data_IF_450214170070
#
_entry.id   IF_450214170070
#
_cell.length_a   1.000
_cell.length_b   1.000
_cell.length_c   1.000
_cell.angle_alpha   90.00
_cell.angle_beta   90.00
_cell.angle_gamma   90.00
#
_symmetry.space_group_name_H-M   'P 1'
#
loop_
_entity.id
_entity.type
_entity.pdbx_description
1 polymer ?
#
# COMPACT_ATOMS: atom_id res chain seq x y z
N UNK A 1 30.84 -18.49 43.09
CA UNK A 1 30.30 -17.98 43.24
C UNK A 1 29.85 -16.76 43.26
N UNK A 2 29.15 -16.16 42.02
CA UNK A 2 29.46 -14.55 41.48
C UNK A 2 28.80 -13.76 42.49
N UNK A 3 29.07 -12.47 42.49
CA UNK A 3 28.51 -11.55 42.42
C UNK A 3 26.91 -10.68 41.59
N UNK A 4 26.51 -10.20 42.43
CA UNK A 4 25.83 -8.65 41.97
C UNK A 4 25.29 -7.59 42.80
N UNK A 5 25.69 -6.29 42.66
CA UNK A 5 26.66 -5.12 43.44
C UNK A 5 24.28 -4.57 43.11
N UNK A 6 24.40 -3.94 44.32
CA UNK A 6 23.33 -2.58 44.10
C UNK A 6 24.43 -1.18 43.80
N UNK A 7 23.40 -0.39 43.22
CA UNK A 7 23.84 1.06 43.30
C UNK A 7 22.82 1.64 42.43
N UNK A 8 21.95 2.48 43.45
CA UNK A 8 21.19 4.00 43.18
C UNK A 8 22.25 5.02 43.25
N UNK A 9 21.80 6.23 42.86
CA UNK A 9 22.34 7.16 43.03
C UNK A 9 23.32 7.54 41.79
N UNK A 10 22.38 8.50 40.69
CA UNK A 10 23.29 9.61 39.79
C UNK A 10 21.91 10.02 38.95
N UNK A 11 21.67 11.40 39.71
CA UNK A 11 20.39 12.01 39.30
C UNK A 11 20.56 13.42 39.41
N UNK A 12 21.90 14.10 40.14
CA UNK A 12 22.42 15.65 40.66
C UNK A 12 23.83 15.52 40.22
N UNK A 13 23.97 16.12 38.92
CA UNK A 13 24.88 16.72 38.47
C UNK A 13 25.01 16.64 37.14
N UNK A 14 23.79 17.87 36.78
CA UNK A 14 24.17 19.21 35.71
C UNK A 14 23.10 20.21 35.36
N UNK A 15 23.05 20.47 36.80
CA UNK A 15 22.44 21.98 37.11
C UNK A 15 23.05 22.77 37.81
N UNK A 16 23.72 23.70 37.02
CA UNK A 16 25.02 24.55 37.60
C UNK A 16 26.11 24.71 36.29
N UNK A 17 25.56 25.75 35.52
CA UNK A 17 26.29 26.76 34.89
C UNK A 17 25.57 27.30 33.61
N UNK A 18 24.52 27.97 34.04
CA UNK A 18 24.15 29.40 33.17
C UNK A 18 24.26 30.63 33.93
N UNK A 19 25.26 31.30 33.39
CA UNK A 19 25.74 32.60 33.54
C UNK A 19 26.47 33.00 33.04
N UNK A 20 27.01 34.05 32.16
CA UNK A 20 28.20 35.21 31.93
C UNK A 20 28.65 34.41 30.60
N UNK A 21 28.94 34.95 30.10
CA UNK A 21 29.52 35.95 29.05
C UNK A 21 29.61 36.56 27.93
N UNK A 22 29.06 38.03 28.00
CA UNK A 22 28.76 38.71 26.25
C UNK A 22 30.13 39.13 25.92
N UNK A 23 29.89 39.49 24.59
CA UNK A 23 30.43 40.39 23.74
C UNK A 23 32.06 40.76 23.67
N UNK A 24 32.09 40.68 22.46
CA UNK A 24 32.59 42.13 21.00
C UNK A 24 34.56 41.47 21.36
N UNK A 25 34.90 42.04 20.07
CA UNK A 25 35.87 42.27 19.01
C UNK A 25 37.20 41.34 19.36
N UNK A 26 38.46 41.65 18.15
CA UNK A 26 38.83 42.09 17.11
C UNK A 26 39.67 41.47 16.62
N UNK A 27 39.81 41.47 14.73
CA UNK A 27 40.61 40.89 14.29
C UNK A 27 42.62 41.10 14.35
N UNK A 28 43.61 39.95 14.33
CA UNK A 28 44.56 40.53 13.80
C UNK A 28 44.94 39.22 12.93
N UNK A 29 45.88 39.89 12.16
CA UNK A 29 46.44 38.80 10.95
C UNK A 29 47.86 38.64 12.04
N UNK A 30 48.79 37.33 11.37
CA UNK A 30 49.81 37.63 11.19
C UNK A 30 50.27 35.99 10.47
N UNK A 31 51.58 36.29 10.00
CA UNK A 31 51.62 35.01 8.86
C UNK A 31 52.57 33.61 9.21
N UNK A 32 51.97 32.93 8.24
CA UNK A 32 52.90 32.25 7.56
C UNK A 32 53.32 30.60 8.97
N UNK A 33 53.28 29.56 8.07
CA UNK A 33 53.78 28.10 8.16
C UNK A 33 53.50 27.08 9.48
N UNK A 34 53.37 25.85 9.18
CA UNK A 34 53.03 24.71 9.97
C UNK A 34 52.04 24.01 10.45
N UNK A 35 51.22 23.66 9.86
CA UNK A 35 49.85 22.83 10.46
C UNK A 35 49.86 21.82 9.35
N UNK A 36 50.11 21.05 8.69
CA UNK A 36 49.85 20.06 7.33
C UNK A 36 49.93 18.33 8.27
N UNK A 37 50.25 18.42 9.78
CA UNK A 37 50.29 16.94 10.24
C UNK A 37 48.57 16.61 11.14
N UNK A 38 47.40 17.51 11.29
CA UNK A 38 46.70 17.44 11.99
C UNK A 38 45.27 17.43 11.07
N UNK A 39 45.07 17.65 9.95
CA UNK A 39 43.86 17.25 9.39
C UNK A 39 44.14 15.75 9.18
N UNK A 40 45.40 15.12 8.99
CA UNK A 40 45.91 13.77 8.50
C UNK A 40 45.11 13.03 9.62
N UNK A 41 45.14 12.98 10.94
CA UNK A 41 44.87 12.29 12.14
C UNK A 41 43.83 12.25 12.33
N UNK A 42 42.81 13.01 11.54
CA UNK A 42 41.72 13.08 12.56
C UNK A 42 40.52 12.40 10.61
N UNK A 43 41.19 11.90 9.84
CA UNK A 43 40.75 11.32 8.68
C UNK A 43 41.17 9.69 8.65
N UNK A 44 42.16 9.46 9.58
CA UNK A 44 42.48 8.05 9.23
C UNK A 44 41.72 7.25 10.42
N UNK A 45 41.08 7.99 11.72
CA UNK A 45 40.32 7.36 12.51
C UNK A 45 39.10 7.02 12.32
N UNK A 46 38.70 7.59 11.58
CA UNK A 46 37.20 7.24 10.63
C UNK A 46 37.01 5.95 10.66
N UNK A 47 37.59 5.04 9.82
CA UNK A 47 37.97 4.16 8.61
C UNK A 47 37.55 2.83 9.39
N UNK A 48 37.67 2.45 10.78
CA UNK A 48 37.84 1.44 11.20
C UNK A 48 36.90 1.55 12.52
N UNK A 49 35.30 0.63 12.36
CA UNK A 49 34.73 0.57 13.44
C UNK A 49 33.06 1.34 13.98
N UNK A 50 32.55 1.71 12.97
CA UNK A 50 31.79 1.70 12.57
C UNK A 50 30.69 0.92 12.21
N UNK A 51 30.33 -0.41 12.69
CA UNK A 51 29.28 -0.83 12.09
C UNK A 51 28.16 -0.03 12.39
N UNK A 52 26.98 -0.10 11.43
CA UNK A 52 25.97 0.10 12.10
C UNK A 52 25.23 -1.40 13.01
N UNK A 53 25.12 -0.68 14.01
CA UNK A 53 24.38 -1.09 15.38
C UNK A 53 22.68 -0.98 14.67
N UNK A 54 22.51 -1.89 13.93
CA UNK A 54 21.15 -2.68 13.86
C UNK A 54 20.72 -3.36 14.91
N UNK A 55 20.86 -3.30 16.06
CA UNK A 55 20.01 -3.75 17.21
C UNK A 55 18.21 -4.16 16.27
N UNK A 56 17.95 -4.91 15.89
CA UNK A 56 17.01 -5.17 15.38
C UNK A 56 16.12 -6.38 16.33
N UNK A 57 15.62 -4.75 17.50
CA UNK A 57 14.04 -5.06 18.28
C UNK A 57 13.28 -5.94 17.91
N UNK A 58 12.90 -6.52 17.60
CA UNK A 58 11.38 -7.60 18.38
C UNK A 58 10.75 -7.11 16.86
N UNK A 59 10.73 -6.91 15.20
CA UNK A 59 9.77 -7.49 14.40
C UNK A 59 9.71 -8.85 14.35
N UNK A 60 9.51 -9.92 15.19
CA UNK A 60 9.30 -11.11 15.12
C UNK A 60 7.64 -11.42 14.15
N UNK A 61 7.95 -10.82 13.19
CA UNK A 61 6.53 -11.60 12.15
C UNK A 61 7.92 -13.16 11.68
N UNK A 62 7.14 -14.25 12.07
CA UNK A 62 8.01 -15.43 11.86
C UNK A 62 7.63 -15.52 10.44
N UNK A 63 9.16 -15.66 9.86
CA UNK A 63 8.97 -15.49 8.65
C UNK A 63 8.53 -17.05 7.90
N UNK A 64 7.48 -16.81 7.02
CA UNK A 64 7.08 -18.45 6.75
C UNK A 64 8.24 -18.93 5.47
N UNK A 65 8.22 -20.20 6.19
CA UNK A 65 9.35 -21.06 5.03
C UNK A 65 9.07 -20.55 3.40
N UNK A 66 9.77 -20.13 2.96
CA UNK A 66 9.82 -20.28 2.08
C UNK A 66 8.91 -19.29 1.25
N UNK A 67 8.81 -18.04 1.55
CA UNK A 67 8.62 -16.81 1.30
C UNK A 67 9.61 -15.77 1.27
N UNK A 68 10.36 -15.05 0.62
CA UNK A 68 10.72 -14.19 0.68
C UNK A 68 10.95 -12.97 1.49
N UNK A 69 11.42 -12.30 2.33
CA UNK A 69 11.41 -11.15 3.20
C UNK A 69 10.46 -10.12 2.52
N UNK A 70 9.84 -9.60 2.94
CA UNK A 70 8.96 -8.48 2.45
C UNK A 70 9.78 -7.44 2.40
N UNK A 71 9.75 -6.35 1.06
CA UNK A 71 9.95 -5.20 1.15
C UNK A 71 8.80 -4.38 1.54
N UNK A 72 9.30 -2.99 2.17
CA UNK A 72 8.38 -1.97 2.57
C UNK A 72 8.53 -0.99 1.79
N UNK A 73 8.01 -0.19 1.12
CA UNK A 73 7.98 1.18 0.22
C UNK A 73 7.31 2.03 1.08
N UNK A 74 8.09 3.32 0.40
CA UNK A 74 6.72 4.69 0.89
C UNK A 74 5.72 4.75 0.06
N UNK A 75 4.34 4.69 0.56
CA UNK A 75 3.38 5.31 -0.09
C UNK A 75 3.86 6.62 -0.88
N UNK A 76 3.82 6.51 -1.93
CA UNK A 76 4.03 7.93 -3.01
C UNK A 76 5.40 8.32 -2.27
N UNK A 77 5.52 10.09 -1.80
CA UNK A 77 5.98 10.90 -1.31
C UNK A 77 5.88 10.67 0.06
N UNK A 78 5.04 10.29 0.50
CA UNK A 78 4.49 10.44 2.21
C UNK A 78 5.59 9.67 3.22
N UNK A 79 6.12 9.46 4.27
CA UNK A 79 6.59 9.14 5.14
C UNK A 79 5.87 7.92 5.60
N UNK A 80 4.78 7.02 5.25
CA UNK A 80 4.23 5.91 5.86
C UNK A 80 4.95 4.99 4.79
N UNK A 81 5.59 3.75 5.38
CA UNK A 81 6.00 2.93 4.55
C UNK A 81 4.60 1.47 4.61
N UNK A 82 4.51 0.93 3.28
CA UNK A 82 3.49 -0.14 3.50
C UNK A 82 4.05 -1.38 2.49
N UNK A 83 3.81 -2.31 2.95
CA UNK A 83 4.16 -4.05 2.68
C UNK A 83 3.95 -3.58 0.80
N UNK A 84 5.14 -4.24 0.17
CA UNK A 84 4.84 -3.77 -1.20
C UNK A 84 3.70 -5.65 -1.89
N UNK A 85 3.31 -5.86 -0.89
CA UNK A 85 1.87 -7.01 -1.16
C UNK A 85 1.04 -6.73 0.07
N UNK A 86 -0.19 -6.44 -0.21
CA UNK A 86 -1.30 -6.18 0.56
C UNK A 86 -2.44 -6.95 0.74
N UNK A 87 -3.60 -6.98 1.88
CA UNK A 87 -4.53 -8.20 0.89
C UNK A 87 -5.52 -6.94 1.28
N UNK A 88 -6.60 -7.42 0.28
CA UNK A 88 -8.00 -6.57 0.56
C UNK A 88 -9.08 -7.79 0.95
N UNK A 89 -10.12 -7.16 1.44
CA UNK A 89 -11.06 -7.68 2.01
C UNK A 89 -12.37 -8.14 0.75
N UNK A 90 -12.22 -7.32 -0.41
CA UNK A 90 -13.24 -7.14 -1.07
C UNK A 90 -13.56 -8.62 -1.68
N UNK A 91 -14.97 -9.44 -2.02
CA UNK A 91 -15.48 -10.26 -2.44
C UNK A 91 -15.36 -11.45 -1.09
N UNK A 92 -14.32 -11.47 -0.32
CA UNK A 92 -14.14 -12.39 0.93
C UNK A 92 -14.84 -12.46 1.77
N UNK A 93 -15.00 -11.48 2.66
CA UNK A 93 -14.86 -11.47 3.57
C UNK A 93 -16.42 -11.09 4.23
N UNK A 94 -17.36 -11.47 4.44
CA UNK A 94 -18.86 -11.23 4.58
C UNK A 94 -19.35 -12.44 3.96
N UNK A 95 -19.56 -12.48 2.69
CA UNK A 95 -19.84 -12.95 1.82
C UNK A 95 -19.24 -14.61 1.48
N UNK A 96 -18.22 -14.91 1.79
CA UNK A 96 -17.01 -16.54 1.60
C UNK A 96 -16.79 -16.78 2.70
N UNK A 97 -16.46 -15.88 4.06
CA UNK A 97 -15.46 -16.04 5.03
C UNK A 97 -16.14 -15.41 6.59
N UNK A 98 -16.01 -16.27 7.45
CA UNK A 98 -16.24 -15.34 8.48
C UNK A 98 -15.48 -14.95 9.20
N UNK A 99 -15.09 -14.41 10.58
CA UNK A 99 -14.53 -14.12 11.83
C UNK A 99 -13.19 -14.73 11.50
N UNK A 100 -13.43 -16.44 12.16
CA UNK A 100 -12.43 -17.65 12.66
C UNK A 100 -11.34 -17.21 10.72
N UNK A 101 -11.65 -17.84 9.93
CA UNK A 101 -11.32 -18.01 8.44
C UNK A 101 -10.63 -16.51 8.37
N UNK A 102 -11.12 -15.02 8.50
CA UNK A 102 -9.80 -14.26 8.57
C UNK A 102 -8.84 -13.92 9.56
N UNK A 103 -9.23 -14.42 10.79
CA UNK A 103 -8.12 -14.65 11.59
C UNK A 103 -7.16 -15.85 10.94
N UNK A 104 -7.50 -16.23 10.42
CA UNK A 104 -6.53 -17.50 9.76
C UNK A 104 -5.77 -16.71 8.35
N UNK A 105 -6.62 -16.60 7.80
CA UNK A 105 -5.70 -15.17 6.57
C UNK A 105 -4.67 -14.31 7.20
N UNK A 106 -5.61 -13.46 7.78
CA UNK A 106 -4.96 -12.06 8.27
C UNK A 106 -3.19 -12.60 9.37
N UNK A 107 -3.31 -13.77 10.03
CA UNK A 107 -2.12 -13.75 10.54
C UNK A 107 -1.06 -14.57 9.60
N UNK A 108 -2.10 -15.20 8.52
CA UNK A 108 -1.01 -15.76 7.56
C UNK A 108 -0.27 -14.57 6.89
N UNK A 109 -1.12 -13.47 6.58
CA UNK A 109 -0.59 -12.47 5.86
C UNK A 109 0.64 -11.55 6.76
N UNK A 110 0.16 -11.38 8.19
CA UNK A 110 0.77 -10.54 9.13
C UNK A 110 2.42 -11.59 9.28
N UNK A 111 2.46 -13.25 9.16
CA UNK A 111 3.69 -14.13 9.17
C UNK A 111 4.38 -13.37 7.82
N UNK A 112 3.64 -13.18 7.00
CA UNK A 112 4.46 -12.81 5.61
C UNK A 112 5.31 -11.23 5.66
N UNK A 113 4.66 -10.58 6.59
CA UNK A 113 5.75 -9.51 6.68
C UNK A 113 4.11 -8.30 6.36
N UNK A 114 3.40 -9.00 5.82
CA UNK A 114 1.95 -7.63 5.03
C UNK A 114 1.70 -7.16 6.58
N UNK A 115 2.00 -5.00 6.50
CA UNK A 115 1.17 -4.58 7.40
C UNK A 115 -0.29 -3.49 6.51
N UNK A 116 -0.09 -3.78 5.16
CA UNK A 116 -1.00 -3.13 4.94
C UNK A 116 -2.58 -3.81 4.57
N UNK A 117 -3.81 -3.41 4.69
CA UNK A 117 -5.10 -4.44 5.02
C UNK A 117 -6.19 -3.39 4.38
N UNK A 118 -6.93 -3.63 3.27
CA UNK A 118 -7.66 -2.74 2.61
C UNK A 118 -9.35 -3.50 2.83
N UNK A 119 -10.10 -2.37 3.16
CA UNK A 119 -11.63 -2.47 3.22
C UNK A 119 -11.78 -1.27 2.58
N UNK A 120 -13.96 -1.20 2.50
CA UNK A 120 -14.50 -0.57 1.99
C UNK A 120 -15.57 -0.64 2.91
N UNK A 121 -16.63 0.66 2.97
CA UNK A 121 -17.98 1.05 3.41
C UNK A 121 -19.00 -0.63 3.04
N UNK A 122 -19.29 -0.26 1.95
CA UNK A 122 -19.60 -1.18 1.06
C UNK A 122 -19.60 -2.88 0.99
N UNK A 123 -18.41 -3.04 1.42
CA UNK A 123 -18.10 -4.12 1.22
C UNK A 123 -19.34 -5.46 2.29
N UNK A 124 -19.69 -6.47 1.59
CA UNK A 124 -21.03 -6.95 2.03
C UNK A 124 -21.69 -5.98 3.16
N UNK A 125 -21.95 -4.55 2.93
CA UNK A 125 -22.92 -3.73 3.45
C UNK A 125 -22.13 -3.73 4.69
N UNK A 126 -20.72 -3.30 4.70
CA UNK A 126 -20.62 -2.89 6.02
C UNK A 126 -19.77 -4.40 7.00
N UNK A 127 -19.91 -5.34 6.25
CA UNK A 127 -20.07 -6.70 7.05
C UNK A 127 -18.29 -7.10 7.07
N UNK A 128 -17.81 -6.59 5.91
CA UNK A 128 -16.29 -6.98 6.03
C UNK A 128 -15.17 -6.38 6.79
N UNK A 129 -15.94 -4.63 7.07
CA UNK A 129 -15.24 -4.35 8.43
C UNK A 129 -15.36 -4.63 9.82
N UNK A 130 -16.55 -5.53 9.89
CA UNK A 130 -16.52 -6.08 11.59
C UNK A 130 -15.93 -6.97 11.42
N UNK A 131 -15.89 -7.87 10.53
CA UNK A 131 -15.12 -9.29 9.95
C UNK A 131 -13.35 -8.91 10.51
N UNK A 132 -13.01 -7.91 9.31
CA UNK A 132 -11.72 -7.02 9.74
C UNK A 132 -11.38 -7.06 11.17
N UNK A 133 -12.01 -5.80 11.07
CA UNK A 133 -12.03 -5.35 12.99
C UNK A 133 -11.98 -6.68 14.23
N UNK A 134 -13.17 -7.52 13.95
CA UNK A 134 -13.05 -8.19 15.20
C UNK A 134 -11.83 -9.79 14.85
N UNK A 135 -11.11 -9.95 13.94
CA UNK A 135 -10.20 -10.85 13.68
C UNK A 135 -9.14 -9.79 14.44
N UNK A 136 -8.58 -8.54 13.65
CA UNK A 136 -7.56 -7.76 14.41
C UNK A 136 -7.45 -7.99 15.83
N UNK A 137 -8.51 -7.22 16.54
CA UNK A 137 -8.59 -7.44 18.08
C UNK A 137 -8.46 -8.55 19.08
N UNK A 138 -9.19 -10.04 17.72
CA UNK A 138 -8.70 -11.40 18.28
C UNK A 138 -7.17 -12.21 18.08
N UNK A 139 -6.67 -11.70 17.43
CA UNK A 139 -4.92 -11.56 16.97
C UNK A 139 -4.33 -10.90 18.09
N UNK A 140 -5.18 -10.20 18.62
CA UNK A 140 -4.07 -8.94 19.53
C UNK A 140 -2.89 -8.24 19.29
N UNK A 141 -3.27 -8.04 18.03
CA UNK A 141 -1.85 -7.09 17.27
C UNK A 141 -1.95 -6.00 17.51
N UNK A 142 -0.77 -5.14 18.28
CA UNK A 142 -0.79 -3.65 18.26
C UNK A 142 -0.97 -2.94 17.08
N UNK A 143 -2.05 -1.71 17.25
CA UNK A 143 -2.77 -0.67 16.43
C UNK A 143 -1.54 -0.37 15.32
N UNK A 144 -0.29 0.26 15.78
CA UNK A 144 0.71 0.85 15.54
C UNK A 144 1.39 0.07 14.58
N UNK A 145 1.44 -1.17 14.21
CA UNK A 145 2.17 -2.27 13.53
C UNK A 145 1.31 -2.61 12.11
N UNK A 146 -0.08 -1.70 11.56
CA UNK A 146 -0.74 -2.00 10.91
C UNK A 146 -1.29 -0.79 10.28
N UNK A 147 -1.16 -1.06 8.93
CA UNK A 147 -1.59 0.12 8.07
C UNK A 147 -2.93 -0.47 7.39
N UNK A 148 -3.98 0.15 8.04
CA UNK A 148 -5.86 -0.15 7.97
C UNK A 148 -6.20 0.94 6.85
N UNK A 149 -6.85 0.62 5.46
CA UNK A 149 -7.52 1.44 4.96
C UNK A 149 -9.12 1.27 4.95
N UNK A 150 -9.87 2.23 4.84
CA UNK A 150 -11.35 2.01 4.09
C UNK A 150 -11.82 2.94 3.06
N UNK A 151 -12.47 2.91 2.63
CA UNK A 151 -13.16 3.81 1.28
C UNK A 151 -14.67 4.34 1.69
N UNK A 152 -15.33 5.64 1.00
CA UNK A 152 -16.28 5.90 1.34
C UNK A 152 -17.12 6.42 0.08
N UNK A 153 -18.19 5.75 0.14
CA UNK A 153 -19.06 6.37 -1.46
C UNK A 153 -20.13 5.62 -1.29
N UNK A 154 -20.51 4.52 -0.78
CA UNK A 154 -21.70 3.57 -1.01
C UNK A 154 -22.17 2.86 0.81
N UNK A 155 -22.78 3.96 1.73
CA UNK A 155 -22.77 3.69 2.90
C UNK A 155 -24.28 3.27 3.29
N UNK A 156 -25.17 3.61 2.24
CA UNK A 156 -26.52 2.81 2.87
C UNK A 156 -27.71 3.23 1.21
N UNK A 157 -29.03 3.07 1.64
CA UNK A 157 -29.94 3.17 0.46
C UNK A 157 -30.40 5.01 0.67
N UNK A 158 -29.93 5.37 1.62
CA UNK A 158 -30.76 6.62 1.73
C UNK A 158 -30.25 7.86 0.77
N UNK A 159 -30.89 8.97 0.41
CA UNK A 159 -30.52 10.05 -0.50
C UNK A 159 -28.96 10.70 0.09
N UNK A 160 -28.87 10.40 1.02
CA UNK A 160 -27.36 11.15 1.88
C UNK A 160 -26.54 9.90 1.95
N UNK A 161 -26.68 8.52 2.21
CA UNK A 161 -26.22 7.21 2.39
C UNK A 161 -24.66 6.80 1.32
N UNK A 162 -24.87 7.99 0.39
CA UNK A 162 -23.55 7.83 -0.50
C UNK A 162 -23.29 9.03 -1.03
N UNK A 163 -21.92 8.91 -2.18
CA UNK A 163 -20.93 10.47 -2.46
C UNK A 163 -20.33 10.45 -1.87
N UNK A 164 -19.90 11.32 -2.06
CA UNK A 164 -18.45 12.39 -1.35
C UNK A 164 -18.68 13.80 -0.87
N UNK A 165 -20.09 13.83 -0.81
CA UNK A 165 -20.95 15.06 0.23
C UNK A 165 -19.77 15.16 1.72
N UNK A 166 -19.83 16.32 2.23
CA UNK A 166 -19.20 16.44 3.21
C UNK A 166 -19.85 15.38 4.53
N UNK A 167 -21.35 15.86 4.13
CA UNK A 167 -21.99 15.21 5.28
C UNK A 167 -21.86 13.27 5.13
N UNK A 168 -21.59 12.62 3.93
CA UNK A 168 -21.37 11.10 3.72
C UNK A 168 -19.47 11.12 4.09
N UNK A 169 -19.23 11.85 4.12
CA UNK A 169 -17.53 11.55 3.99
C UNK A 169 -17.58 11.21 6.04
N UNK A 170 -17.96 12.30 6.51
CA UNK A 170 -17.84 12.41 7.78
C UNK A 170 -18.43 10.98 8.45
N UNK A 171 -19.94 10.87 8.21
CA UNK A 171 -20.97 9.88 8.84
C UNK A 171 -20.73 8.05 8.41
N UNK A 172 -20.09 8.25 7.13
CA UNK A 172 -19.78 7.27 6.52
C UNK A 172 -18.44 7.13 6.69
N UNK A 173 -17.31 8.05 7.54
CA UNK A 173 -15.76 7.24 8.27
C UNK A 173 -16.31 7.06 9.57
N UNK A 174 -16.95 7.91 9.98
CA UNK A 174 -17.50 7.44 11.79
C UNK A 174 -18.10 5.98 11.70
N UNK A 175 -19.15 5.47 10.37
CA UNK A 175 -19.92 4.40 10.59
C UNK A 175 -18.72 3.04 10.41
N UNK A 176 -17.69 3.54 9.55
CA UNK A 176 -16.84 2.61 9.17
C UNK A 176 -16.27 2.49 10.52
N UNK A 177 -15.55 3.34 11.23
CA UNK A 177 -14.67 3.15 12.55
C UNK A 177 -15.52 2.24 13.26
N UNK A 178 -16.51 2.78 13.62
CA UNK A 178 -17.68 1.80 14.46
C UNK A 178 -17.45 0.34 14.15
N UNK A 179 -17.26 0.28 12.85
CA UNK A 179 -17.56 -1.32 12.21
C UNK A 179 -16.24 -2.22 12.77
N UNK A 180 -14.76 -1.29 12.40
CA UNK A 180 -13.51 -2.15 12.52
C UNK A 180 -13.22 -1.91 14.31
N UNK A 181 -14.00 -1.31 14.62
CA UNK A 181 -13.97 -1.00 16.31
C UNK A 181 -11.98 -0.40 16.47
N UNK A 182 -12.33 0.76 16.08
CA UNK A 182 -10.59 1.53 15.73
C UNK A 182 -11.47 3.25 16.16
N UNK A 183 -9.99 3.60 16.41
CA UNK A 183 -10.39 4.94 16.08
C UNK A 183 -9.72 5.88 15.33
N UNK A 184 -8.87 4.79 14.43
CA UNK A 184 -8.60 5.69 13.31
C UNK A 184 -7.91 4.84 11.75
N UNK A 185 -8.38 4.88 10.38
CA UNK A 185 -8.12 4.34 9.88
C UNK A 185 -6.26 5.57 9.01
N UNK A 186 -5.53 4.65 8.98
CA UNK A 186 -4.19 5.04 8.19
C UNK A 186 -4.47 5.77 6.71
N UNK A 187 -5.62 5.46 6.52
CA UNK A 187 -6.03 5.46 4.53
C UNK A 187 -7.17 5.58 4.52
N UNK A 188 -8.07 6.97 4.31
CA UNK A 188 -9.20 7.15 3.89
C UNK A 188 -9.13 7.47 2.38
N UNK A 189 -10.34 6.23 1.33
CA UNK A 189 -10.46 6.97 0.42
C UNK A 189 -11.86 7.18 -0.42
N UNK A 190 -11.65 8.02 -0.93
CA UNK A 190 -12.76 7.99 -1.59
C UNK A 190 -12.87 7.36 -2.86
N UNK A 191 -13.93 6.42 -2.56
CA UNK A 191 -13.94 5.40 -3.19
C UNK A 191 -14.66 5.30 -4.75
N UNK A 192 -15.06 6.50 -4.97
CA UNK A 192 -15.30 6.95 -6.42
C UNK A 192 -15.50 7.75 -6.76
N UNK A 193 -14.92 8.76 -8.14
CA UNK A 193 -15.66 10.40 -8.12
C UNK A 193 -16.64 10.38 -8.27
N UNK A 194 -17.44 11.32 -7.49
CA UNK A 194 -18.68 11.66 -7.65
C UNK A 194 -19.09 13.11 -8.33
N UNK A 195 -19.54 12.94 -9.50
CA UNK A 195 -19.77 14.55 -10.13
C UNK A 195 -21.02 14.77 -9.75
N UNK A 196 -21.84 14.56 -8.45
CA UNK A 196 -22.72 15.72 -7.54
C UNK A 196 -22.33 16.02 -6.52
N UNK A 197 -21.01 16.32 -6.29
CA UNK A 197 -20.08 16.89 -5.03
C UNK A 197 -19.15 17.45 -6.01
N UNK A 198 -19.13 18.81 -5.54
CA UNK A 198 -17.98 19.49 -5.90
C UNK A 198 -16.34 18.81 -5.07
N UNK A 199 -15.71 18.88 -5.80
CA UNK A 199 -14.28 18.26 -5.67
C UNK A 199 -13.31 19.25 -3.94
N UNK A 200 -13.93 20.47 -4.11
CA UNK A 200 -13.59 20.95 -3.41
C UNK A 200 -14.22 20.82 -1.85
N UNK A 201 -15.43 20.60 -1.92
CA UNK A 201 -16.32 19.90 -0.71
C UNK A 201 -15.31 18.95 -0.02
N UNK A 202 -15.23 18.19 -1.05
CA UNK A 202 -14.66 16.65 -0.91
C UNK A 202 -13.23 16.90 -0.06
N UNK A 203 -12.86 17.84 -0.63
CA UNK A 203 -11.13 18.30 -0.19
C UNK A 203 -11.40 18.98 0.72
N UNK A 204 -11.76 19.93 1.67
CA UNK A 204 -12.54 20.24 2.55
C UNK A 204 -13.28 19.14 3.60
N UNK A 205 -13.86 17.96 3.34
CA UNK A 205 -14.35 16.80 3.98
C UNK A 205 -13.06 16.46 4.32
N UNK A 206 -12.12 15.69 3.58
CA UNK A 206 -10.60 14.81 4.09
C UNK A 206 -9.93 15.74 4.89
N UNK A 207 -9.97 16.55 4.87
CA UNK A 207 -8.72 17.68 5.89
C UNK A 207 -9.54 17.56 7.05
N UNK A 208 -11.11 17.94 7.09
CA UNK A 208 -11.58 17.69 8.03
C UNK A 208 -11.76 16.51 9.16
N UNK A 209 -11.72 15.11 8.23
CA UNK A 209 -11.50 14.02 8.85
C UNK A 209 -10.30 13.99 9.86
N UNK A 210 -8.61 14.54 8.84
CA UNK A 210 -7.50 13.72 9.25
C UNK A 210 -7.50 15.11 10.44
N UNK A 211 -8.05 16.11 10.40
CA UNK A 211 -7.85 17.22 11.53
C UNK A 211 -8.47 16.82 12.81
N UNK A 212 -9.65 15.87 12.86
CA UNK A 212 -10.16 15.30 13.51
C UNK A 212 -9.77 13.63 13.91
N UNK A 213 -8.37 13.01 13.54
CA UNK A 213 -7.97 12.39 13.91
C UNK A 213 -8.64 11.11 13.11
N UNK A 214 -9.46 10.81 12.67
CA UNK A 214 -10.55 9.53 12.21
C UNK A 214 -9.25 9.03 10.99
N UNK A 215 -8.61 9.64 10.44
CA UNK A 215 -7.64 9.46 9.30
C UNK A 215 -6.13 9.96 9.10
N UNK A 216 -5.40 9.26 9.01
CA UNK A 216 -3.62 10.00 8.66
C UNK A 216 -3.30 10.40 7.65
N UNK A 217 -4.25 9.91 6.17
CA UNK A 217 -4.20 10.18 4.95
C UNK A 217 -5.20 9.91 4.21
N UNK A 218 -5.43 10.93 3.34
CA UNK A 218 -6.42 10.69 2.33
C UNK A 218 -5.98 10.21 0.96
N UNK A 219 -6.77 9.72 0.10
CA UNK A 219 -6.50 9.59 -1.31
C UNK A 219 -7.60 9.01 -2.33
N UNK A 220 -7.85 8.61 -3.12
CA UNK A 220 -8.54 8.59 -4.69
C UNK A 220 -8.91 7.29 -4.95
N UNK A 221 -9.72 7.10 -5.41
CA UNK A 221 -10.27 5.63 -5.91
C UNK A 221 -10.43 5.44 -7.60
N UNK A 222 -9.97 5.26 -8.48
CA UNK A 222 -10.63 5.52 -10.29
C UNK A 222 -10.82 6.77 -10.48
N UNK A 223 -9.92 7.74 -10.00
CA UNK A 223 -10.28 9.28 -10.03
C UNK A 223 -9.63 9.24 -11.72
N UNK A 224 -10.21 9.98 -11.97
CA UNK A 224 -8.83 10.48 -13.99
C UNK A 224 -7.71 11.00 -13.59
N UNK A 225 -6.32 11.22 -13.69
CA UNK A 225 -5.83 12.25 -13.59
C UNK A 225 -6.03 14.06 -13.89
N UNK A 226 -6.70 14.28 -14.33
CA UNK A 226 -7.63 15.37 -14.36
C UNK A 226 -8.05 15.98 -12.95
N UNK A 227 -9.04 14.78 -12.53
CA UNK A 227 -9.65 14.80 -11.32
C UNK A 227 -9.02 15.28 -9.86
N UNK A 228 -7.95 14.51 -10.02
CA UNK A 228 -6.73 14.46 -9.16
C UNK A 228 -5.95 15.43 -9.07
N UNK A 229 -5.59 15.81 -10.07
CA UNK A 229 -5.30 17.16 -10.37
C UNK A 229 -5.97 18.16 -10.19
N UNK A 230 -7.35 18.38 -10.30
CA UNK A 230 -7.93 19.69 -9.62
C UNK A 230 -8.02 19.45 -8.12
N UNK A 231 -8.15 18.41 -7.31
CA UNK A 231 -8.10 18.07 -5.88
C UNK A 231 -6.65 18.44 -5.21
N UNK A 232 -5.72 18.32 -5.82
CA UNK A 232 -4.37 18.94 -5.41
C UNK A 232 -3.99 20.32 -5.51
N UNK A 233 -4.60 21.46 -6.78
CA UNK A 233 -4.85 23.13 -7.64
C UNK A 233 -5.84 23.01 -6.07
N UNK A 234 -6.76 22.97 -5.63
CA UNK A 234 -7.64 23.13 -4.22
C UNK A 234 -6.81 23.14 -3.42
N UNK A 235 -6.60 21.91 -2.96
CA UNK A 235 -5.46 21.80 -1.88
C UNK A 235 -4.72 23.12 -1.30
N UNK A 236 -3.76 23.08 -2.41
CA UNK A 236 -3.00 24.08 -2.57
C UNK A 236 -3.27 25.49 -2.25
N UNK A 237 -4.26 25.82 -3.05
CA UNK A 237 -5.16 26.90 -3.14
C UNK A 237 -5.64 27.32 -1.49
N UNK A 238 -5.98 26.28 -0.69
CA UNK A 238 -6.94 26.27 0.30
C UNK A 238 -5.98 25.94 1.92
N UNK A 239 -4.51 25.53 1.31
CA UNK A 239 -3.36 25.60 2.09
C UNK A 239 -4.26 23.71 3.23
N UNK A 240 -4.40 23.10 2.44
CA UNK A 240 -4.61 21.75 2.49
C UNK A 240 -3.95 20.78 2.27
N UNK A 241 -4.01 19.31 2.73
CA UNK A 241 -3.30 18.29 2.29
C UNK A 241 -3.93 17.57 1.07
N UNK A 242 -3.54 17.47 0.28
CA UNK A 242 -3.98 17.35 -1.02
C UNK A 242 -4.14 15.33 -0.98
N UNK A 243 -4.89 15.05 -2.31
CA UNK A 243 -4.80 13.30 -2.05
C UNK A 243 -3.73 12.83 -2.16
N UNK A 244 -2.76 11.80 -1.30
CA UNK A 244 -1.16 11.27 -0.78
C UNK A 244 -1.67 10.02 -1.63
N UNK A 245 -2.61 9.32 -2.61
CA UNK A 245 -2.26 7.89 -2.87
C UNK A 245 -3.67 7.82 -3.87
N UNK A 246 -3.68 6.96 -5.35
CA UNK A 246 -4.34 6.44 -6.08
C UNK A 246 -4.84 5.28 -6.00
N UNK A 247 -6.06 4.33 -6.01
CA UNK A 247 -5.93 3.47 -5.73
C UNK A 247 -6.80 2.91 -7.37
N UNK A 248 -6.05 2.30 -7.95
CA UNK A 248 -6.46 2.22 -9.41
C UNK A 248 -6.62 0.55 -9.74
N UNK A 249 -7.28 0.19 -10.49
CA UNK A 249 -6.98 -1.03 -11.33
C UNK A 249 -5.82 -1.39 -12.20
N UNK A 250 -4.60 -2.22 -11.66
CA UNK A 250 -3.78 -2.37 -12.61
C UNK A 250 -3.21 -3.77 -12.78
N UNK A 251 -2.85 -4.29 -13.74
CA UNK A 251 -2.55 -5.23 -14.20
C UNK A 251 -2.20 -5.39 -15.85
N UNK A 252 -1.77 -6.35 -16.65
CA UNK A 252 -1.35 -6.90 -17.84
C UNK A 252 -2.32 -6.31 -18.98
N UNK A 253 -3.53 -6.43 -18.64
CA UNK A 253 -4.52 -5.98 -19.71
C UNK A 253 -5.18 -4.73 -19.32
N UNK A 254 -4.71 -3.77 -18.07
CA UNK A 254 -5.42 -2.36 -17.76
C UNK A 254 -4.20 -1.72 -17.34
N UNK A 255 -3.46 -0.66 -18.08
CA UNK A 255 -2.58 -0.25 -18.23
C UNK A 255 -2.80 1.02 -18.39
N UNK A 256 -3.12 1.68 -19.18
CA UNK A 256 -3.70 2.86 -19.60
C UNK A 256 -3.38 3.85 -18.27
N UNK A 257 -4.15 4.22 -16.93
CA UNK A 257 -4.34 4.75 -16.07
C UNK A 257 -3.12 5.01 -15.69
N UNK A 258 -2.41 4.03 -15.04
CA UNK A 258 -1.31 3.90 -14.64
C UNK A 258 0.28 4.29 -15.11
N UNK A 259 0.33 3.86 -16.84
CA UNK A 259 1.58 3.77 -17.02
C UNK A 259 1.52 5.29 -17.89
N UNK A 260 -0.08 5.96 -18.24
CA UNK A 260 -0.07 6.96 -19.30
C UNK A 260 -0.57 7.86 -18.41
N UNK A 261 -1.68 7.91 -17.85
CA UNK A 261 -2.81 9.23 -17.70
C UNK A 261 -2.11 9.49 -16.35
N UNK A 262 -1.68 9.11 -15.29
CA UNK A 262 -0.83 9.12 -13.70
C UNK A 262 0.96 9.50 -14.07
N UNK A 263 1.13 9.65 -15.44
CA UNK A 263 2.68 9.65 -15.41
C UNK A 263 2.97 11.36 -14.99
N UNK A 264 2.40 12.03 -15.43
CA UNK A 264 2.61 13.53 -15.08
C UNK A 264 2.70 13.73 -13.58
N UNK A 265 1.71 13.02 -12.70
CA UNK A 265 1.18 13.23 -11.35
C UNK A 265 2.39 12.51 -10.36
N UNK A 266 3.55 11.25 -10.38
CA UNK A 266 4.08 11.16 -9.83
C UNK A 266 5.24 12.15 -9.30
N UNK A 267 5.57 12.59 -10.32
CA UNK A 267 6.54 13.77 -10.53
C UNK A 267 5.93 15.22 -9.93
N UNK A 268 4.93 15.77 -10.25
CA UNK A 268 4.60 16.79 -9.55
C UNK A 268 4.02 16.61 -8.38
N UNK A 269 3.39 15.50 -7.63
CA UNK A 269 2.62 15.45 -6.66
C UNK A 269 3.23 13.93 -6.07
N UNK A 270 3.85 13.84 -6.29
CA UNK A 270 4.94 12.65 -6.02
C UNK A 270 3.53 11.34 -5.69
N UNK A 271 2.77 11.31 -6.28
CA UNK A 271 1.10 10.19 -6.19
C UNK A 271 1.75 8.83 -5.91
N UNK A 272 1.30 8.18 -4.49
CA UNK A 272 1.27 7.10 -4.57
C UNK A 272 0.50 6.16 -5.00
N UNK A 273 0.42 4.43 -5.03
CA UNK A 273 -0.37 3.97 -6.06
C UNK A 273 -0.18 2.72 -4.80
N UNK A 274 -1.68 2.47 -5.05
CA UNK A 274 -2.24 0.98 -3.80
C UNK A 274 -2.67 0.61 -5.03
N UNK A 275 -2.71 -0.65 -5.77
CA UNK A 275 -3.17 -1.06 -6.75
C UNK A 275 -4.12 -2.13 -6.76
N UNK A 276 -5.53 -2.47 -7.71
CA UNK A 276 -6.32 -3.80 -7.22
C UNK A 276 -6.68 -4.52 -8.55
N UNK A 277 -6.96 -5.47 -8.47
CA UNK A 277 -7.38 -6.84 -9.60
C UNK A 277 -5.80 -6.97 -10.18
N UNK A 278 -4.65 -7.28 -9.56
CA UNK A 278 -3.56 -7.86 -10.25
C UNK A 278 -3.84 -9.07 -10.99
N UNK A 279 -4.85 -9.98 -10.68
CA UNK A 279 -5.04 -10.89 -11.70
C UNK A 279 -6.18 -11.08 -12.58
N UNK A 280 -6.59 -9.52 -12.60
CA UNK A 280 -7.57 -9.61 -13.70
C UNK A 280 -8.95 -10.35 -13.26
N UNK A 281 -8.97 -10.28 -11.83
CA UNK A 281 -10.61 -11.29 -11.64
C UNK A 281 -10.40 -12.66 -11.52
N UNK A 282 -9.06 -13.16 -11.67
CA UNK A 282 -8.36 -14.48 -11.51
C UNK A 282 -8.27 -15.19 -13.21
N UNK A 283 -8.57 -14.23 -14.14
CA UNK A 283 -8.36 -14.82 -15.37
C UNK A 283 -6.55 -14.48 -15.56
N UNK A 284 -5.70 -14.39 -14.82
CA UNK A 284 -4.39 -14.30 -14.84
C UNK A 284 -3.74 -14.92 -13.96
N UNK A 285 -4.96 -16.29 -13.25
CA UNK A 285 -4.03 -17.34 -12.95
C UNK A 285 -3.91 -18.53 -14.28
N UNK A 286 -4.47 -18.40 -14.83
CA UNK A 286 -4.48 -19.24 -16.17
C UNK A 286 -5.72 -20.68 -15.83
N UNK A 287 -6.58 -20.12 -15.22
CA UNK A 287 -7.39 -21.12 -14.73
C UNK A 287 -8.67 -21.50 -15.27
N UNK A 288 -8.74 -20.52 -16.40
CA UNK A 288 -10.23 -19.72 -17.08
C UNK A 288 -9.97 -20.55 -18.40
N UNK A 289 -10.87 -21.37 -18.89
CA UNK A 289 -11.21 -21.63 -20.22
C UNK A 289 -12.98 -21.25 -21.18
N UNK A 290 -12.86 -21.38 -22.44
CA UNK A 290 -14.11 -21.11 -22.99
C UNK A 290 -14.48 -22.11 -22.57
N UNK A 291 -14.03 -23.20 -21.96
CA UNK A 291 -14.98 -24.52 -22.26
C UNK A 291 -15.34 -25.37 -20.68
N UNK A 292 -14.28 -24.31 -20.10
CA UNK A 292 -14.20 -24.91 -17.92
C UNK A 292 -13.99 -23.52 -17.03
N UNK A 293 -14.81 -23.37 -16.45
CA UNK A 293 -14.83 -22.27 -15.49
C UNK A 293 -15.30 -22.92 -13.98
N UNK A 294 -13.88 -23.21 -13.41
CA UNK A 294 -13.67 -24.34 -11.89
C UNK A 294 -14.99 -23.71 -11.20
N UNK A 295 -15.69 -24.50 -10.30
CA UNK A 295 -16.48 -23.93 -9.57
C UNK A 295 -16.28 -23.49 -8.63
N UNK A 296 -16.87 -22.58 -7.39
CA UNK A 296 -16.47 -21.87 -6.53
C UNK A 296 -15.16 -20.46 -6.87
N UNK A 297 -15.15 -20.77 -7.74
CA UNK A 297 -14.55 -19.17 -8.89
C UNK A 297 -15.28 -18.36 -8.52
N UNK A 298 -14.34 -16.78 -8.91
CA UNK A 298 -15.20 -15.88 -8.74
C UNK A 298 -15.99 -15.60 -9.99
N UNK A 299 -15.51 -15.98 -11.42
CA UNK A 299 -16.52 -16.29 -12.33
C UNK A 299 -17.72 -17.01 -12.37
N UNK A 300 -17.69 -17.83 -11.58
CA UNK A 300 -18.85 -19.06 -11.37
C UNK A 300 -19.98 -17.99 -10.49
N UNK A 301 -19.66 -16.98 -10.12
CA UNK A 301 -20.45 -16.63 -9.22
C UNK A 301 -21.56 -15.20 -9.89
N UNK A 302 -23.04 -15.83 -9.70
CA UNK A 302 -24.18 -15.38 -10.23
C UNK A 302 -24.38 -13.81 -10.49
N UNK A 303 -23.48 -12.93 -9.96
CA UNK A 303 -23.08 -11.67 -9.81
C UNK A 303 -22.35 -11.08 -10.91
N UNK A 304 -21.71 -11.82 -10.96
CA UNK A 304 -20.59 -11.79 -12.01
C UNK A 304 -20.14 -12.08 -13.76
N UNK A 305 -21.63 -12.50 -14.04
CA UNK A 305 -22.03 -12.59 -15.04
C UNK A 305 -21.58 -11.50 -16.37
N UNK A 306 -21.67 -10.51 -15.89
CA UNK A 306 -20.95 -9.55 -17.11
C UNK A 306 -19.20 -9.16 -17.10
N UNK A 307 -18.92 -9.59 -16.13
CA UNK A 307 -17.92 -9.44 -16.23
C UNK A 307 -17.29 -10.66 -16.62
N UNK A 308 -17.69 -12.06 -16.76
CA UNK A 308 -17.06 -13.21 -17.58
C UNK A 308 -17.23 -12.96 -18.63
N UNK A 309 -18.33 -12.32 -18.83
CA UNK A 309 -18.87 -12.15 -20.91
C UNK A 309 -17.71 -11.29 -21.33
N UNK A 310 -16.88 -9.85 -20.79
CA UNK A 310 -15.79 -9.07 -21.11
C UNK A 310 -14.72 -9.92 -21.16
N UNK A 311 -14.56 -10.18 -19.91
CA UNK A 311 -13.29 -10.83 -19.84
C UNK A 311 -12.65 -12.45 -20.06
N UNK A 312 -13.32 -13.06 -20.49
CA UNK A 312 -13.44 -15.02 -20.99
C UNK A 312 -13.66 -14.29 -22.54
N UNK A 313 -12.86 -13.90 -23.19
CA UNK A 313 -12.72 -13.66 -25.10
C UNK A 313 -11.98 -14.35 -25.19
N UNK A 314 -12.15 -15.20 -26.53
CA UNK A 314 -10.97 -15.95 -27.07
C UNK A 314 -9.58 -15.09 -27.33
N UNK A 315 -9.15 -13.63 -27.67
CA UNK A 315 -8.26 -12.91 -27.57
C UNK A 315 -7.40 -12.61 -25.99
N UNK A 316 -8.32 -12.81 -25.25
CA UNK A 316 -8.00 -12.37 -24.12
C UNK A 316 -6.91 -13.83 -23.58
N UNK A 317 -7.88 -15.02 -23.52
CA UNK A 317 -7.32 -16.44 -23.09
C UNK A 317 -5.89 -16.46 -24.54
N UNK A 318 -6.12 -16.48 -25.44
CA UNK A 318 -4.82 -16.75 -26.02
C UNK A 318 -4.01 -15.61 -25.68
N UNK A 319 -3.62 -14.63 -25.14
CA UNK A 319 -2.71 -13.98 -24.44
C UNK A 319 -2.88 -14.61 -23.18
N UNK A 320 -3.54 -15.00 -22.43
CA UNK A 320 -3.05 -15.79 -20.78
C UNK A 320 -2.24 -17.47 -21.42
N UNK A 321 -2.56 -17.74 -22.53
CA UNK A 321 -1.66 -18.69 -22.95
C UNK A 321 -0.28 -18.96 -23.27
N UNK A 322 -0.17 -17.66 -24.37
CA UNK A 322 1.55 -17.41 -24.41
C UNK A 322 2.23 -16.40 -22.75
N UNK A 323 0.99 -16.19 -22.25
CA UNK A 323 1.88 -16.20 -20.62
C UNK A 323 2.18 -16.92 -20.09
N UNK A 324 1.43 -17.91 -20.07
CA UNK A 324 1.71 -19.75 -19.49
C UNK A 324 3.33 -20.02 -20.44
N UNK A 325 3.17 -20.05 -21.46
CA UNK A 325 4.36 -20.58 -21.78
C UNK A 325 5.73 -19.91 -21.24
N UNK A 326 5.64 -18.64 -21.25
CA UNK A 326 6.92 -17.37 -20.48
C UNK A 326 6.53 -18.00 -19.10
N UNK A 327 5.84 -17.90 -18.01
CA UNK A 327 5.95 -18.55 -16.80
C UNK A 327 6.65 -19.78 -16.28
N UNK A 328 6.39 -20.70 -17.55
CA UNK A 328 7.11 -22.01 -17.68
C UNK A 328 8.44 -22.04 -17.80
N UNK A 329 9.14 -21.05 -18.49
CA UNK A 329 10.59 -20.99 -19.14
C UNK A 329 11.12 -20.58 -17.97
N UNK A 330 10.03 -19.25 -17.03
CA UNK A 330 10.49 -19.06 -15.34
C UNK A 330 10.96 -20.04 -14.52
N UNK A 331 10.01 -21.42 -14.88
CA UNK A 331 9.75 -21.90 -13.45
C UNK A 331 8.57 -21.37 -12.31
N UNK A 332 7.94 -20.54 -12.80
CA UNK A 332 6.84 -19.97 -11.94
C UNK A 332 5.09 -20.27 -12.12
N UNK A 333 4.31 -20.21 -11.23
CA UNK A 333 3.27 -20.17 -11.64
C UNK A 333 2.19 -18.35 -12.37
N UNK A 334 1.77 -18.49 -13.31
CA UNK A 334 1.31 -17.35 -13.81
C UNK A 334 1.10 -16.32 -13.07
N UNK A 335 0.42 -16.58 -11.97
CA UNK A 335 -0.27 -15.65 -11.04
C UNK A 335 0.72 -14.92 -9.94
N UNK A 336 1.77 -15.72 -9.53
CA UNK A 336 2.92 -15.11 -9.15
C UNK A 336 4.04 -14.14 -10.21
N UNK A 337 3.87 -14.84 -11.49
CA UNK A 337 4.43 -14.02 -12.55
C UNK A 337 3.71 -12.11 -12.58
N UNK A 338 2.27 -12.63 -12.72
CA UNK A 338 0.87 -11.44 -13.20
C UNK A 338 1.47 -10.78 -11.75
N UNK A 339 1.14 -11.18 -10.34
CA UNK A 339 1.74 -10.00 -9.25
C UNK A 339 2.81 -9.86 -8.98
N UNK A 340 4.33 -10.29 -9.64
CA UNK A 340 5.05 -9.45 -9.89
C UNK A 340 5.84 -8.71 -10.45
N UNK A 341 4.99 -8.65 -12.00
CA UNK A 341 4.89 -7.82 -13.08
C UNK A 341 4.10 -6.41 -12.65
N UNK A 342 3.36 -6.58 -11.62
CA UNK A 342 2.35 -5.18 -11.06
C UNK A 342 3.00 -4.52 -10.16
N UNK A 343 3.77 -5.65 -9.52
CA UNK A 343 4.74 -5.27 -8.50
C UNK A 343 5.96 -4.49 -8.63
N UNK A 344 6.72 -4.67 -9.91
CA UNK A 344 8.07 -4.46 -10.64
C UNK A 344 7.59 -2.99 -10.34
N UNK A 345 6.67 -2.24 -11.53
CA UNK A 345 6.42 -0.67 -11.30
C UNK A 345 6.64 0.14 -10.49
N UNK A 346 7.74 0.74 -10.46
CA UNK A 346 8.19 1.81 -9.31
C UNK A 346 7.19 2.64 -8.48
N UNK A 347 6.45 3.07 -9.58
CA UNK A 347 5.09 3.85 -8.59
C UNK A 347 3.98 3.09 -8.32
N UNK A 348 4.10 1.65 -8.22
CA UNK A 348 2.85 0.94 -7.40
C UNK A 348 4.05 0.49 -5.85
N UNK A 349 3.28 1.26 -4.89
CA UNK A 349 3.64 1.41 -3.44
C UNK A 349 3.42 -0.03 -2.95
N UNK A 350 2.05 -0.39 -3.35
CA UNK A 350 1.69 -1.79 -3.18
C UNK A 350 0.48 -2.32 -3.81
N UNK A 351 0.71 -3.87 -4.35
CA UNK A 351 -0.21 -4.50 -4.79
C UNK A 351 -1.31 -5.06 -3.56
N UNK A 352 -2.54 -4.59 -3.81
CA UNK A 352 -3.53 -5.35 -3.51
C UNK A 352 -4.24 -6.67 -3.75
N UNK A 353 -3.54 -8.04 -2.82
CA UNK A 353 -4.62 -9.16 -3.38
C UNK A 353 -5.52 -9.84 -2.83
N UNK A 354 -6.06 -10.76 -3.27
CA UNK A 354 -6.96 -11.14 -2.10
C UNK A 354 -6.63 -12.92 -2.26
N UNK A 355 -7.42 -13.57 -1.43
CA UNK A 355 -7.30 -15.29 -0.95
C UNK A 355 -8.53 -14.91 -0.42
N UNK A 356 -8.92 -16.31 -0.36
CA UNK A 356 -10.02 -17.11 -0.16
C UNK A 356 -9.52 -18.34 1.01
N UNK A 357 -8.24 -18.72 1.05
CA UNK A 357 -7.48 -19.56 1.85
C UNK A 357 -6.18 -19.54 2.65
N UNK A 358 -5.47 -19.67 3.01
CA UNK A 358 -4.59 -19.42 3.85
C UNK A 358 -3.59 -19.76 2.80
N UNK A 359 -3.29 -20.65 1.76
CA UNK A 359 -2.69 -21.53 1.03
C UNK A 359 -2.12 -20.16 -0.44
N UNK A 360 -3.66 -19.87 -0.22
CA UNK A 360 -3.20 -18.59 -1.07
C UNK A 360 -2.31 -17.51 -1.00
N UNK A 361 -2.77 -17.08 0.15
CA UNK A 361 -1.69 -15.83 0.67
C UNK A 361 -0.26 -16.39 0.49
N UNK A 362 -0.12 -17.76 1.31
CA UNK A 362 1.70 -18.09 0.69
C UNK A 362 1.99 -18.09 -0.68
N UNK A 363 1.29 -18.52 -1.46
CA UNK A 363 1.72 -18.35 -2.95
C UNK A 363 1.30 -17.40 -3.83
N UNK A 364 0.76 -16.31 -3.23
CA UNK A 364 0.62 -15.14 -3.40
C UNK A 364 1.93 -14.29 -2.90
N UNK A 365 2.18 -14.79 -1.65
CA UNK A 365 3.63 -13.76 -1.55
C UNK A 365 4.50 -14.27 -1.88
N UNK A 366 4.65 -15.41 -2.07
CA UNK A 366 6.10 -15.69 -3.76
C UNK A 366 6.19 -14.93 -4.93
N UNK A 367 5.42 -14.03 -4.76
CA UNK A 367 5.57 -13.23 -5.95
C UNK A 367 7.00 -12.59 -5.70
N UNK A 368 7.17 -12.11 -4.36
CA UNK A 368 8.44 -11.34 -4.15
C UNK A 368 9.94 -12.01 -4.91
N UNK A 369 9.72 -13.39 -4.68
CA UNK A 369 10.76 -13.89 -5.38
C UNK A 369 11.23 -13.53 -6.95
N UNK A 370 10.00 -14.04 -7.83
CA UNK A 370 9.52 -13.43 -9.21
C UNK A 370 10.19 -12.18 -9.80
N UNK A 371 10.04 -11.22 -8.78
CA UNK A 371 10.29 -9.90 -9.20
C UNK A 371 11.65 -9.53 -9.84
N UNK A 372 12.94 -10.09 -9.22
CA UNK A 372 14.07 -10.30 -10.18
C UNK A 372 14.56 -10.88 -11.27
N UNK A 373 13.41 -12.14 -11.21
CA UNK A 373 13.31 -12.88 -12.66
C UNK A 373 12.70 -12.23 -13.29
N UNK A 374 12.01 -10.99 -13.53
CA UNK A 374 11.20 -10.94 -14.69
C UNK A 374 12.48 -8.93 -14.91
N UNK A 375 13.83 -10.27 -15.73
CA UNK A 375 14.71 -9.16 -16.72
C UNK A 375 13.77 -8.47 -17.34
N UNK A 376 14.66 -7.25 -18.25
CA UNK A 376 13.99 -6.40 -19.24
C UNK A 376 13.65 -7.19 -20.84
N UNK A 377 14.25 -8.54 -20.77
CA UNK A 377 13.84 -9.24 -22.10
C UNK A 377 12.61 -10.11 -21.69
N UNK A 378 12.69 -10.70 -20.54
CA UNK A 378 10.90 -11.66 -19.94
C UNK A 378 10.46 -10.32 -20.47
N UNK A 379 10.40 -8.91 -19.90
CA UNK A 379 9.61 -8.81 -20.10
C UNK A 379 8.69 -7.84 -20.94
N UNK A 380 10.03 -7.69 -22.17
CA UNK A 380 9.66 -7.66 -23.63
C UNK A 380 8.64 -9.35 -24.39
N UNK A 381 9.42 -9.99 -23.24
CA UNK A 381 8.29 -11.08 -24.36
C UNK A 381 7.17 -11.20 -23.92
N UNK A 382 6.73 -11.03 -22.69
CA UNK A 382 5.27 -10.30 -22.18
C UNK A 382 4.66 -9.29 -22.86
N UNK A 383 5.30 -7.98 -23.46
CA UNK A 383 4.85 -7.35 -24.16
C UNK A 383 4.43 -7.58 -25.07
N UNK A 384 5.37 -8.28 -25.73
CA UNK A 384 5.10 -9.33 -27.14
C UNK A 384 3.56 -9.83 -27.44
N UNK A 385 3.36 -10.56 -26.32
CA UNK A 385 2.26 -11.53 -26.25
C UNK A 385 0.79 -10.59 -25.58
N UNK A 386 1.31 -9.73 -24.18
CA UNK A 386 0.03 -9.35 -23.85
C UNK A 386 -0.61 -7.51 -25.02
N UNK A 387 0.56 -7.17 -25.75
CA UNK A 387 0.35 -5.76 -26.25
C UNK A 387 -0.62 -4.66 -26.22
N UNK A 388 -0.27 -4.53 -24.74
CA UNK A 388 -1.30 -3.37 -23.88
C UNK A 388 -0.28 -2.01 -23.52
N UNK A 389 0.97 -1.85 -24.32
CA UNK A 389 1.37 -0.97 -23.57
C UNK A 389 0.81 0.62 -24.18
N UNK A 390 0.85 1.30 -22.85
CA UNK A 390 -0.06 2.63 -23.77
C UNK A 390 1.03 3.54 -24.54
N UNK A 391 0.34 4.22 -25.07
CA UNK A 391 1.25 5.28 -26.27
C UNK A 391 1.78 6.05 -25.62
N UNK A 392 2.66 6.46 -25.32
CA UNK A 392 3.48 7.83 -24.57
C UNK A 392 2.60 8.66 -25.06
N UNK A 393 2.12 9.72 -24.32
CA UNK A 393 1.14 11.38 -24.54
C UNK A 393 2.75 11.51 -24.28
N UNK A 394 3.37 12.45 -25.58
CA UNK A 394 4.58 13.40 -25.68
C UNK A 394 4.38 14.55 -24.83
#
# INVERSE_FOLDING_TARGET
MDCIHRRSDINEVLLGLSAHVSSEFPTCHLHHRSCEPIIRLFLSLQSSHCRPFFESDNLAGGCLSGVAAMEYRNLGRTGLRVSTLSYGAWVTFGNQLDVKDAVGILSRCREAGVNFFDNAEVYADGKAEEIMGAAIKQAGWKRSDLVISTKIFWGGSGPNDKGLSRKHIIEGTKASLKRLDMDYVDLLYCHRPDPNTPIEETVRAMNWVIDHGYAFYWGTSEWSGQQITEAWEIANRLDMVGPAMEQPEYNMFSRNKVESEYAPLYEKYGLGLTTWSPLASGVLTGKYSIDNIPEGSRMALANYKGLKEKSLVEATLKKVEGLKAIAKELDVPLAQMALAWVAKNPHVSSVITGATKEHQVVENMKALEVIPKLTPEVMEKIEQVVQSRPVAHK
#
